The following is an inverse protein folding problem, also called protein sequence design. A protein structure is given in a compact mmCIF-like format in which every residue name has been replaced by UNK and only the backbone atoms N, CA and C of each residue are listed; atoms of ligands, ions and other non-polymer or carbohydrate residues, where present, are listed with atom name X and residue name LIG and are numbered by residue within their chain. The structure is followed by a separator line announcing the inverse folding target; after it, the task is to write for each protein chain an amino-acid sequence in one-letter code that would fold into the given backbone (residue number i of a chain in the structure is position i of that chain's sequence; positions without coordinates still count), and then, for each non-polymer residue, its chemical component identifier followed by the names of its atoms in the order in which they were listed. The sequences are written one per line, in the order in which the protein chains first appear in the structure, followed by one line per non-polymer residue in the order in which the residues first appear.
data_IF_406330125024
#
_entry.id   IF_406330125024
#
_cell.length_a   1.000
_cell.length_b   1.000
_cell.length_c   1.000
_cell.angle_alpha   90.00
_cell.angle_beta   90.00
_cell.angle_gamma   90.00
#
_symmetry.space_group_name_H-M   'P 1'
#
loop_
_entity.id
_entity.type
_entity.pdbx_description
1 polymer ?
#
# COMPACT_ATOMS: atom_id res chain seq x y z
N UNK A 1 8.40 4.96 -14.19
CA UNK A 1 7.25 4.94 -14.15
C UNK A 1 7.00 5.64 -15.18
N UNK A 2 5.51 5.41 -16.20
CA UNK A 2 5.53 6.22 -17.53
C UNK A 2 4.19 7.00 -17.06
N UNK A 3 3.73 8.06 -17.76
CA UNK A 3 2.60 9.20 -17.40
C UNK A 3 1.88 8.88 -15.88
N UNK A 4 0.68 8.33 -15.73
CA UNK A 4 -0.03 8.41 -14.43
C UNK A 4 -0.50 7.34 -13.82
N UNK A 5 -0.15 7.58 -12.35
CA UNK A 5 -0.46 6.26 -11.42
C UNK A 5 0.60 5.55 -11.12
N UNK A 6 0.58 5.59 -9.70
CA UNK A 6 2.08 4.86 -8.98
C UNK A 6 2.82 5.49 -8.07
N UNK A 7 2.74 6.53 -8.33
CA UNK A 7 3.53 7.39 -8.14
C UNK A 7 3.19 8.03 -6.81
N UNK A 8 1.99 8.12 -5.88
CA UNK A 8 2.16 8.25 -4.40
C UNK A 8 1.88 6.57 -4.02
N UNK A 9 2.37 6.16 -4.31
CA UNK A 9 2.13 4.37 -3.75
C UNK A 9 3.82 4.39 -3.67
N UNK A 10 4.66 4.34 -4.05
CA UNK A 10 6.30 4.72 -4.81
C UNK A 10 6.75 5.43 -3.65
N UNK A 11 5.88 6.96 -3.10
CA UNK A 11 6.42 7.91 -2.14
C UNK A 11 6.07 7.27 -0.56
N UNK A 12 4.61 6.65 -0.87
CA UNK A 12 4.42 6.11 0.77
C UNK A 12 4.91 5.16 0.98
N UNK A 13 5.18 4.04 -0.20
CA UNK A 13 6.19 3.25 0.52
C UNK A 13 8.25 3.40 0.55
N UNK A 14 8.53 4.96 0.26
CA UNK A 14 9.65 5.10 0.51
C UNK A 14 9.50 5.90 1.55
N UNK A 15 8.85 6.74 1.85
CA UNK A 15 9.03 7.36 3.20
C UNK A 15 8.22 6.19 4.49
N UNK A 16 7.98 5.84 4.67
CA UNK A 16 7.47 4.90 5.73
C UNK A 16 8.59 3.98 6.06
N UNK A 17 8.85 3.05 4.89
CA UNK A 17 10.05 1.99 5.07
C UNK A 17 11.28 2.19 4.76
N UNK A 18 11.65 3.55 4.64
CA UNK A 18 13.07 3.78 4.63
C UNK A 18 13.32 5.23 5.75
N UNK A 19 12.39 5.25 6.44
CA UNK A 19 12.97 6.25 7.83
C UNK A 19 12.27 7.39 7.80
N UNK A 20 11.75 8.06 7.01
CA UNK A 20 10.29 9.07 7.10
C UNK A 20 9.04 8.63 7.60
N UNK A 21 8.41 9.86 8.02
CA UNK A 21 6.90 10.47 8.45
C UNK A 21 6.16 10.76 7.54
N UNK A 22 4.63 10.21 7.23
CA UNK A 22 3.80 10.37 6.73
C UNK A 22 2.82 11.36 7.68
N UNK A 23 2.28 12.73 7.56
CA UNK A 23 0.95 13.18 8.39
C UNK A 23 0.38 13.66 7.58
N UNK A 24 -1.33 13.96 8.54
CA UNK A 24 -2.09 14.63 7.82
C UNK A 24 -2.34 15.49 8.99
N UNK A 25 -2.47 16.97 8.45
CA UNK A 25 -2.26 18.22 9.92
C UNK A 25 -4.06 18.87 9.13
N UNK A 26 -4.70 18.49 10.70
CA UNK A 26 -5.63 19.02 9.99
C UNK A 26 -5.80 20.49 10.09
N UNK A 27 -5.01 21.16 10.60
CA UNK A 27 -5.12 23.02 10.81
C UNK A 27 -4.84 23.14 9.36
N UNK A 28 -4.28 22.51 8.51
CA UNK A 28 -3.67 23.00 6.93
C UNK A 28 -5.37 22.42 6.09
N UNK A 29 -5.46 23.20 4.96
CA UNK A 29 -7.04 23.00 4.52
C UNK A 29 -6.43 23.46 3.16
N UNK A 30 -6.68 22.62 2.04
CA UNK A 30 -6.63 23.28 0.27
C UNK A 30 -8.13 22.07 0.06
N UNK A 31 -8.56 22.79 -0.84
CA UNK A 31 -9.72 22.16 -1.89
C UNK A 31 -9.36 21.58 -2.46
N UNK A 32 -9.68 20.37 -2.94
CA UNK A 32 -9.67 19.34 -4.44
C UNK A 32 -10.71 19.11 -4.95
N UNK A 33 -10.76 19.69 -6.53
CA UNK A 33 -12.18 19.42 -7.37
C UNK A 33 -11.89 17.63 -7.36
N UNK A 34 -12.46 16.92 -7.14
CA UNK A 34 -12.62 15.41 -7.06
C UNK A 34 -13.30 15.07 -8.63
N UNK A 35 -12.37 14.28 -9.47
CA UNK A 35 -12.75 14.25 -11.18
C UNK A 35 -13.38 13.14 -11.24
N UNK A 36 -14.70 12.64 -11.90
CA UNK A 36 -14.14 11.16 -12.12
C UNK A 36 -13.91 10.67 -13.85
N UNK A 37 -13.76 9.66 -14.23
CA UNK A 37 -12.96 9.22 -15.42
C UNK A 37 -13.68 9.96 -16.18
N UNK A 38 -15.28 10.54 -16.31
CA UNK A 38 -15.99 11.38 -17.87
C UNK A 38 -15.22 12.75 -17.89
N UNK A 39 -14.89 13.04 -16.83
CA UNK A 39 -14.40 14.70 -16.64
C UNK A 39 -13.24 14.80 -16.66
N UNK A 40 -12.19 13.96 -16.95
CA UNK A 40 -10.88 14.47 -16.85
C UNK A 40 -10.28 14.77 -18.60
N UNK A 41 -9.26 15.87 -18.10
CA UNK A 41 -9.25 16.60 -19.85
C UNK A 41 -7.88 15.59 -20.32
N UNK A 42 -7.50 14.53 -20.00
CA UNK A 42 -6.40 13.87 -20.68
C UNK A 42 -6.93 12.21 -20.97
N UNK A 43 -6.80 11.24 -21.68
CA UNK A 43 -6.65 9.95 -21.46
C UNK A 43 -5.75 9.66 -20.30
N UNK A 44 -6.37 8.15 -20.06
CA UNK A 44 -5.78 7.72 -18.93
C UNK A 44 -5.63 6.02 -19.71
N UNK A 45 -4.28 5.42 -19.81
CA UNK A 45 -4.25 4.03 -20.24
C UNK A 45 -4.26 3.28 -19.20
N UNK A 46 -5.59 2.32 -19.07
CA UNK A 46 -5.44 1.50 -17.48
C UNK A 46 -4.56 0.61 -17.90
N UNK A 47 -3.97 0.10 -18.89
CA UNK A 47 -3.14 -1.32 -19.15
C UNK A 47 -1.41 -0.23 -18.77
N UNK A 48 -1.16 0.82 -18.88
CA UNK A 48 0.09 1.71 -18.47
C UNK A 48 -0.08 1.99 -16.69
N UNK A 49 -1.29 2.22 -16.22
CA UNK A 49 -1.53 2.86 -14.97
C UNK A 49 -1.12 0.85 -14.54
N UNK A 50 -1.67 0.06 -14.98
CA UNK A 50 -1.43 -1.54 -14.18
C UNK A 50 0.00 -2.10 -14.25
N UNK A 51 0.62 -1.28 -15.42
CA UNK A 51 2.38 -1.42 -15.68
C UNK A 51 2.94 -0.81 -14.46
N UNK A 52 2.82 0.80 -14.12
CA UNK A 52 3.30 1.30 -13.50
C UNK A 52 3.34 0.59 -11.78
N UNK A 53 1.77 0.47 -11.50
CA UNK A 53 1.52 -0.52 -10.10
C UNK A 53 2.47 -2.09 -10.17
N UNK A 54 2.27 -2.95 -11.33
CA UNK A 54 3.24 -4.01 -11.22
C UNK A 54 4.50 -3.84 -10.80
N UNK A 55 5.18 -2.95 -11.74
CA UNK A 55 7.22 -2.85 -11.63
C UNK A 55 6.49 -1.88 -10.09
N UNK A 56 6.36 -1.34 -9.15
CA UNK A 56 6.13 -0.75 -7.70
C UNK A 56 5.38 -2.18 -6.85
N UNK A 57 4.72 -2.96 -7.14
CA UNK A 57 4.37 -4.01 -6.60
C UNK A 57 5.73 -5.53 -6.62
N UNK A 58 6.70 -5.46 -7.54
CA UNK A 58 7.57 -6.18 -7.67
C UNK A 58 8.92 -5.88 -6.82
N UNK A 59 8.92 -4.50 -6.39
CA UNK A 59 9.95 -4.23 -5.83
C UNK A 59 9.38 -3.88 -4.47
N UNK A 60 8.57 -3.23 -4.15
CA UNK A 60 8.12 -2.96 -2.21
C UNK A 60 6.80 -4.58 -2.18
N UNK A 61 6.54 -5.63 -2.74
CA UNK A 61 5.38 -6.22 -2.54
C UNK A 61 6.31 -7.47 -2.42
N UNK A 62 7.26 -7.57 -3.11
CA UNK A 62 8.15 -9.30 -2.97
C UNK A 62 7.30 -10.59 -2.18
N UNK A 63 7.27 -10.21 -1.10
CA UNK A 63 7.05 -11.78 -0.21
C UNK A 63 5.16 -11.44 -0.28
N UNK A 64 4.74 -10.49 -1.19
CA UNK A 64 3.39 -9.84 -0.80
C UNK A 64 2.50 -9.86 -2.22
N UNK A 65 3.73 -10.37 -3.33
CA UNK A 65 3.05 -10.18 -4.66
C UNK A 65 1.81 -11.20 -5.24
N UNK A 66 1.94 -12.33 -4.76
CA UNK A 66 0.62 -12.50 -5.14
C UNK A 66 -0.97 -11.95 -4.92
N UNK A 67 -0.87 -10.93 -3.93
CA UNK A 67 -2.13 -10.33 -3.43
C UNK A 67 -2.04 -9.27 -4.40
N UNK A 68 -1.47 -8.90 -5.09
CA UNK A 68 -1.61 -7.79 -6.10
C UNK A 68 -2.06 -8.64 -7.28
N UNK A 69 -1.49 -9.93 -7.91
CA UNK A 69 -2.10 -10.64 -9.19
C UNK A 69 -2.76 -11.10 -8.45
N UNK A 70 -3.35 -11.39 -7.50
CA UNK A 70 -5.03 -12.02 -7.07
C UNK A 70 -6.22 -10.65 -7.67
N UNK A 71 -5.67 -9.52 -7.37
CA UNK A 71 -6.47 -8.65 -7.53
C UNK A 71 -6.10 -7.85 -9.00
N UNK A 72 -4.97 -8.23 -9.83
CA UNK A 72 -4.69 -7.91 -11.11
C UNK A 72 -3.96 -9.14 -11.89
N UNK A 73 -4.73 -10.13 -12.41
CA UNK A 73 -4.26 -11.43 -13.44
C UNK A 73 -3.50 -10.79 -14.15
N UNK A 74 -3.69 -9.85 -14.90
CA UNK A 74 -3.68 -9.58 -16.31
C UNK A 74 -2.22 -9.07 -16.35
N UNK A 75 -1.66 -8.42 -14.87
CA UNK A 75 -0.62 -8.06 -14.86
C UNK A 75 0.53 -9.26 -14.68
N UNK A 76 0.53 -10.57 -14.68
CA UNK A 76 0.99 -11.62 -14.59
C UNK A 76 1.96 -11.33 -16.43
N UNK A 77 1.33 -11.08 -17.22
CA UNK A 77 1.62 -11.37 -18.84
C UNK A 77 2.09 -10.01 -19.36
N UNK A 78 2.35 -8.96 -18.39
CA UNK A 78 3.11 -7.67 -18.50
C UNK A 78 4.62 -7.83 -18.46
N UNK A 79 5.34 -7.33 -19.83
CA UNK A 79 6.82 -7.42 -19.80
C UNK A 79 7.12 -6.08 -18.84
N UNK A 80 8.45 -5.94 -18.40
CA UNK A 80 8.69 -5.10 -17.20
C UNK A 80 10.08 -5.13 -17.20
N UNK A 81 10.48 -3.97 -18.22
CA UNK A 81 11.77 -3.71 -18.93
C UNK A 81 12.52 -2.80 -17.55
N UNK A 82 13.79 -3.17 -17.62
CA UNK A 82 14.71 -2.00 -16.10
C UNK A 82 14.19 -2.58 -14.80
N UNK A 83 13.82 -3.34 -14.51
CA UNK A 83 13.56 -4.12 -13.39
C UNK A 83 14.80 -3.67 -12.50
N UNK A 84 15.98 -4.40 -13.10
CA UNK A 84 17.12 -4.75 -12.63
C UNK A 84 17.88 -3.80 -11.59
N UNK A 85 18.12 -2.37 -12.51
CA UNK A 85 18.21 -1.12 -11.77
C UNK A 85 17.38 -0.47 -10.86
N UNK A 86 15.94 -0.95 -10.94
CA UNK A 86 14.81 -0.57 -10.04
C UNK A 86 15.37 -1.17 -8.34
N UNK A 87 15.53 -2.51 -8.97
CA UNK A 87 15.86 -3.78 -7.56
C UNK A 87 17.34 -3.21 -6.64
N UNK A 88 18.09 -2.82 -7.49
CA UNK A 88 19.99 -2.08 -6.96
C UNK A 88 19.48 -1.06 -6.33
N UNK A 89 18.85 -0.20 -6.52
CA UNK A 89 18.53 1.09 -6.20
C UNK A 89 17.82 0.97 -5.21
N UNK A 90 16.70 0.11 -5.15
CA UNK A 90 15.56 -0.36 -3.51
C UNK A 90 17.19 -1.04 -2.59
N UNK A 91 17.85 -1.90 -2.98
CA UNK A 91 18.67 -2.35 -1.96
C UNK A 91 19.65 -1.66 -1.41
N UNK A 92 20.31 -0.44 -2.03
CA UNK A 92 20.83 0.91 -1.62
C UNK A 92 20.19 1.73 -0.78
N UNK A 93 19.14 1.53 -0.47
CA UNK A 93 18.07 2.45 0.20
C UNK A 93 17.91 2.14 1.92
N UNK A 94 18.07 0.69 1.92
CA UNK A 94 18.04 -0.32 3.32
C UNK A 94 17.11 -0.02 3.97
N UNK A 95 16.12 -0.21 3.10
CA UNK A 95 14.58 0.08 3.95
C UNK A 95 13.82 -1.22 4.43
N UNK A 96 13.18 -0.90 5.14
CA UNK A 96 12.49 -2.08 5.80
C UNK A 96 11.47 -3.09 5.09
N UNK A 97 10.88 -3.98 5.43
CA UNK A 97 10.48 -5.13 4.68
C UNK A 97 8.62 -4.49 4.61
N UNK A 98 8.05 -5.34 3.87
CA UNK A 98 6.52 -5.16 3.27
C UNK A 98 5.57 -5.63 4.68
N UNK A 99 6.16 -7.00 5.65
CA UNK A 99 5.88 -7.04 6.44
C UNK A 99 6.34 -6.67 7.67
N UNK A 100 7.22 -5.87 7.89
CA UNK A 100 7.51 -4.63 8.94
C UNK A 100 6.47 -3.37 8.61
N UNK A 101 6.14 -3.41 7.62
CA UNK A 101 4.81 -1.99 7.12
C UNK A 101 3.87 -2.50 7.84
N UNK A 102 3.52 -3.75 7.60
CA UNK A 102 1.95 -4.41 7.90
C UNK A 102 2.03 -4.35 9.28
N UNK A 103 3.01 -4.85 10.03
CA UNK A 103 3.17 -4.89 11.58
C UNK A 103 3.28 -3.72 12.73
N UNK A 104 3.85 -2.33 12.22
CA UNK A 104 4.25 -1.65 12.17
C UNK A 104 3.18 0.00 12.11
N UNK A 105 2.45 -0.05 10.65
CA UNK A 105 1.91 1.19 9.95
C UNK A 105 0.50 0.83 9.79
N UNK A 106 0.53 -0.41 8.83
CA UNK A 106 -0.37 -0.71 8.36
C UNK A 106 -1.46 -2.38 8.91
N UNK A 107 -1.81 -1.80 10.40
CA UNK A 107 -2.54 -3.14 10.94
C UNK A 107 -3.88 -3.12 10.35
N UNK A 108 -4.46 -2.75 9.86
CA UNK A 108 -6.10 -2.53 9.45
C UNK A 108 -5.56 -3.86 8.11
N UNK A 109 -4.73 -3.25 7.36
CA UNK A 109 -4.53 -3.97 6.05
C UNK A 109 -3.73 -5.10 6.39
N UNK A 110 -2.70 -5.76 7.55
CA UNK A 110 -2.40 -6.48 7.87
C UNK A 110 -3.37 -7.44 8.84
N UNK A 111 -4.29 -7.21 8.75
CA UNK A 111 -5.62 -7.97 9.57
C UNK A 111 -6.49 -8.20 8.39
N UNK A 112 -6.40 -7.20 7.36
CA UNK A 112 -7.63 -7.68 6.44
C UNK A 112 -6.83 -8.48 4.79
N UNK A 113 -5.65 -8.04 5.04
CA UNK A 113 -5.25 -8.83 4.36
C UNK A 113 -5.46 -10.58 3.39
N UNK A 114 -5.90 -11.44 4.32
CA UNK A 114 -6.15 -12.68 4.42
C UNK A 114 -7.67 -12.61 3.99
N UNK A 115 -8.50 -11.85 3.90
CA UNK A 115 -10.06 -11.85 3.79
C UNK A 115 -9.93 -11.37 2.45
N UNK A 116 -9.39 -10.63 1.70
CA UNK A 116 -9.48 -9.53 0.54
C UNK A 116 -10.13 -10.56 -0.52
N UNK A 117 -11.09 -10.06 -1.40
CA UNK A 117 -12.25 -10.66 -1.97
C UNK A 117 -11.86 -9.68 -3.26
N UNK A 118 -12.40 -10.22 -4.67
CA UNK A 118 -12.57 -9.51 -5.81
C UNK A 118 -14.12 -9.47 -6.36
N UNK A 119 -14.62 -8.31 -6.38
CA UNK A 119 -16.17 -8.59 -6.95
C UNK A 119 -16.65 -8.78 -8.17
N UNK A 120 -15.63 -8.57 -9.29
CA UNK A 120 -16.09 -8.85 -10.34
C UNK A 120 -15.40 -10.31 -10.74
N UNK A 121 -14.54 -10.77 -9.94
CA UNK A 121 -14.17 -12.46 -10.63
C UNK A 121 -14.79 -13.42 -10.29
N UNK A 122 -14.68 -14.30 -11.29
CA UNK A 122 -15.67 -15.26 -11.08
C UNK A 122 -14.78 -16.31 -10.61
N UNK A 123 -15.08 -17.28 -9.46
CA UNK A 123 -13.98 -18.16 -8.32
C UNK A 123 -14.03 -18.28 -6.83
N UNK A 124 -12.68 -18.53 -6.43
CA UNK A 124 -12.86 -18.62 -5.24
C UNK A 124 -12.55 -16.96 -4.64
N UNK A 125 -12.06 -16.25 -5.14
CA UNK A 125 -11.89 -14.95 -4.89
C UNK A 125 -12.49 -14.28 -4.80
N UNK A 126 -13.68 -14.42 -5.21
CA UNK A 126 -15.38 -13.45 -5.38
C UNK A 126 -15.87 -13.40 -3.96
N UNK A 127 -15.69 -12.10 -4.14
CA UNK A 127 -16.50 -11.48 -2.54
C UNK A 127 -17.59 -12.09 -2.40
N UNK A 128 -18.27 -12.69 -1.20
CA UNK A 128 -19.01 -13.40 -0.69
C UNK A 128 -19.77 -12.47 0.37
N UNK A 129 -20.82 -11.82 0.25
CA UNK A 129 -21.46 -10.80 1.45
C UNK A 129 -21.57 -9.28 0.69
N UNK A 130 -21.88 -8.52 1.38
CA UNK A 130 -21.92 -7.04 1.22
C UNK A 130 -20.28 -5.99 1.31
N UNK A 131 -20.42 -5.66 0.59
CA UNK A 131 -19.26 -5.13 0.56
C UNK A 131 -18.87 -3.95 1.72
N UNK A 132 -18.00 -3.70 2.31
CA UNK A 132 -18.20 -2.45 3.18
C UNK A 132 -18.17 -1.20 2.75
N UNK A 133 -18.54 -0.14 3.32
CA UNK A 133 -18.85 1.39 2.38
C UNK A 133 -17.28 1.56 2.27
N UNK A 134 -17.39 2.06 1.33
CA UNK A 134 -16.25 2.43 0.84
C UNK A 134 -14.75 1.54 0.61
N UNK A 135 -15.35 0.73 0.70
CA UNK A 135 -14.01 -0.33 0.39
C UNK A 135 -14.60 -1.52 -0.66
N UNK A 136 -13.75 -1.81 -1.81
CA UNK A 136 -14.09 -2.65 -3.03
C UNK A 136 -13.28 -4.06 -3.07
N UNK A 137 -12.69 -4.29 -1.96
CA UNK A 137 -12.13 -5.77 -2.31
C UNK A 137 -12.55 -6.24 -0.84
N UNK A 138 -13.51 -5.93 0.60
CA UNK A 138 -13.30 -6.00 1.93
C UNK A 138 -15.09 -6.19 2.12
N UNK A 139 -15.51 -7.37 2.79
CA UNK A 139 -16.93 -7.61 2.81
C UNK A 139 -16.96 -7.03 4.15
N UNK A 140 -18.17 -6.24 4.93
CA UNK A 140 -18.74 -5.50 5.98
C UNK A 140 -17.83 -6.99 7.38
N UNK A 141 -18.55 -7.82 7.18
CA UNK A 141 -17.78 -9.18 8.30
C UNK A 141 -16.46 -9.36 8.18
N UNK A 142 -15.33 -8.74 7.52
CA UNK A 142 -14.11 -9.39 7.03
C UNK A 142 -13.33 -7.95 7.67
N UNK A 143 -14.17 -6.84 7.89
CA UNK A 143 -13.41 -5.62 8.18
C UNK A 143 -12.62 -5.95 9.88
N UNK A 144 -11.45 -5.07 9.68
CA UNK A 144 -10.92 -5.01 11.20
C UNK A 144 -12.01 -4.32 12.49
N UNK A 145 -12.41 -4.58 13.04
CA UNK A 145 -13.54 -4.17 14.32
C UNK A 145 -12.52 -2.97 14.88
N UNK A 146 -13.01 -2.25 15.03
CA UNK A 146 -13.01 -0.68 15.61
C UNK A 146 -12.18 -0.82 16.82
N UNK A 147 -12.63 -1.65 18.00
CA UNK A 147 -11.75 -1.62 19.06
C UNK A 147 -10.92 -2.93 19.34
N UNK A 148 -10.62 -3.74 18.63
CA UNK A 148 -9.29 -4.10 17.98
C UNK A 148 -8.63 -3.39 17.65
N UNK A 149 -8.86 -2.57 16.30
CA UNK A 149 -7.66 -1.56 15.73
C UNK A 149 -7.29 -0.35 16.83
N UNK A 150 -8.17 0.17 18.04
CA UNK A 150 -7.35 0.93 18.82
C UNK A 150 -6.87 0.52 19.44
N UNK A 151 -7.13 -1.53 19.76
CA UNK A 151 -5.75 -1.80 20.83
C UNK A 151 -4.96 -2.12 20.25
N UNK A 152 -4.62 -2.54 18.81
CA UNK A 152 -3.33 -2.73 18.37
C UNK A 152 -2.77 -1.66 18.07
N UNK A 153 -3.43 -0.73 17.44
CA UNK A 153 -2.54 0.88 17.13
C UNK A 153 -2.15 0.87 19.00
N UNK A 154 -2.46 1.14 19.87
CA UNK A 154 -1.99 1.29 21.50
C UNK A 154 -0.66 0.59 21.32
N UNK A 155 -1.13 -0.79 21.11
CA UNK A 155 -0.17 -2.25 21.56
C UNK A 155 1.71 -1.75 20.31
N UNK A 156 1.68 -1.21 19.54
CA UNK A 156 2.13 -1.27 18.69
C UNK A 156 2.69 0.07 18.78
N UNK A 157 2.36 1.33 19.25
CA UNK A 157 3.00 2.50 20.16
C UNK A 157 3.36 2.68 21.25
N UNK A 158 2.87 1.70 21.99
CA UNK A 158 3.58 1.51 23.08
C UNK A 158 5.09 0.85 22.94
N UNK A 159 4.78 -0.16 21.78
CA UNK A 159 6.58 -0.89 21.51
C UNK A 159 7.58 -0.17 20.76
N UNK A 160 6.96 1.00 19.97
CA UNK A 160 8.00 1.78 19.56
C UNK A 160 8.50 2.89 20.99
N UNK A 161 7.82 3.34 21.81
CA UNK A 161 7.99 4.25 22.89
C UNK A 161 9.23 3.46 23.89
N UNK A 162 9.42 2.30 24.09
CA UNK A 162 10.04 1.50 24.65
C UNK A 162 11.15 0.94 23.60
N UNK A 163 11.46 0.87 22.59
CA UNK A 163 12.34 1.25 21.32
C UNK A 163 13.29 2.80 21.04
N UNK A 164 12.53 3.44 22.11
CA UNK A 164 12.97 4.86 21.88
C UNK A 164 12.59 5.80 20.92
N UNK A 165 11.30 5.62 20.44
CA UNK A 165 10.49 6.31 19.52
C UNK A 165 10.89 5.60 18.36
N UNK A 166 9.59 5.99 17.09
CA UNK A 166 10.07 6.27 15.80
C UNK A 166 11.05 7.20 15.33
N UNK A 167 11.37 7.68 15.91
CA UNK A 167 12.66 8.88 15.99
C UNK A 167 14.35 8.46 16.48
N UNK A 168 14.19 7.21 17.50
CA UNK A 168 15.22 6.67 17.77
C UNK A 168 16.07 5.88 16.94
N UNK A 169 15.39 5.23 15.76
CA UNK A 169 15.32 4.28 14.57
C UNK A 169 16.27 5.36 13.80
N UNK A 170 15.77 6.62 13.54
CA UNK A 170 16.63 7.59 12.19
C UNK A 170 17.56 8.20 13.12
N UNK A 171 18.24 7.97 14.19
CA UNK A 171 19.38 8.71 14.88
C UNK A 171 20.38 7.87 15.30
N UNK A 172 20.41 6.25 15.08
CA UNK A 172 21.07 5.32 14.80
C UNK A 172 22.30 5.55 13.90
N UNK A 173 21.34 5.55 12.34
CA UNK A 173 21.74 5.24 10.83
C UNK A 173 22.46 6.71 10.52
N UNK A 174 22.74 7.68 11.65
CA UNK A 174 23.55 8.61 11.42
C UNK A 174 25.02 8.58 12.02
N UNK A 175 25.68 7.97 12.76
CA UNK A 175 27.12 8.35 13.05
C UNK A 175 27.79 7.21 12.66
#
# INVERSE_FOLDING_TARGET
MLEWGGDHFELTMKVWRCGGLIEIVPCSRIGHLFRDPEHRPYPVEVNQVVANYNRLANIWLKDHLEYFYRMKPEARGMQLEGMEALHEHHAELQCKSMAWYLDNIDHEMKYEMDKICHPFVNGKDKCKGALAPGRFTITRESQMPRDVYIRTRAEVEAGWNESGGMHADLKKDRS
#
